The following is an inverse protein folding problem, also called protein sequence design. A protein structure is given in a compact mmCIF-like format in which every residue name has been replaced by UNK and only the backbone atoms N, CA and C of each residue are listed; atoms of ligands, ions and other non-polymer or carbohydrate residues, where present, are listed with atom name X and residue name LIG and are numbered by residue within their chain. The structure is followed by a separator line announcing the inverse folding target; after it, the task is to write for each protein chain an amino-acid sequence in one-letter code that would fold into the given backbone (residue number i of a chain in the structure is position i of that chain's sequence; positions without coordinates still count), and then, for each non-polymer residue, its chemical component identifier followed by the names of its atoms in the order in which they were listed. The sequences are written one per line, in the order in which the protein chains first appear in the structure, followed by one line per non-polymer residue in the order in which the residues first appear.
data_IF_176454828090
#
_entry.id   IF_176454828090
#
_cell.length_a   1.000
_cell.length_b   1.000
_cell.length_c   1.000
_cell.angle_alpha   90.00
_cell.angle_beta   90.00
_cell.angle_gamma   90.00
#
_symmetry.space_group_name_H-M   'P 1'
#
loop_
_entity.id
_entity.type
_entity.pdbx_description
1 polymer ?
#
# COMPACT_ATOMS: atom_id res chain seq x y z
N UNK A 1 -20.05 22.27 19.47
CA UNK A 1 -18.73 21.69 19.02
C UNK A 1 -18.81 20.24 19.72
N UNK A 2 -18.84 19.99 20.95
CA UNK A 2 -18.56 18.30 21.14
C UNK A 2 -18.55 17.39 20.22
N UNK A 3 -20.23 17.62 20.31
CA UNK A 3 -21.08 16.39 19.36
C UNK A 3 -20.53 16.69 17.93
N UNK A 4 -20.76 17.79 17.48
CA UNK A 4 -19.87 18.05 16.33
C UNK A 4 -18.68 17.27 15.69
N UNK A 5 -18.12 16.98 16.62
CA UNK A 5 -16.71 16.64 16.28
C UNK A 5 -16.25 15.13 16.67
N UNK A 6 -17.31 14.67 17.70
CA UNK A 6 -17.68 13.06 17.69
C UNK A 6 -18.33 13.15 16.66
N UNK A 7 -19.32 13.31 15.82
CA UNK A 7 -20.02 12.62 14.71
C UNK A 7 -18.90 12.50 13.38
N UNK A 8 -18.02 14.04 13.26
CA UNK A 8 -17.00 13.81 12.26
C UNK A 8 -15.99 12.47 12.56
N UNK A 9 -15.58 12.31 13.70
CA UNK A 9 -14.85 11.26 14.09
C UNK A 9 -15.00 9.92 14.17
N UNK A 10 -16.80 9.49 13.89
CA UNK A 10 -17.01 8.52 13.69
C UNK A 10 -17.49 8.27 12.29
N UNK A 11 -17.50 9.08 11.83
CA UNK A 11 -17.84 9.39 10.05
C UNK A 11 -16.07 8.84 9.42
N UNK A 12 -14.91 9.33 9.72
CA UNK A 12 -13.97 8.67 9.67
C UNK A 12 -13.56 7.96 9.93
N UNK A 13 -14.10 7.02 11.04
CA UNK A 13 -14.01 5.59 11.52
C UNK A 13 -14.57 4.52 10.82
N UNK A 14 -15.61 5.15 10.61
CA UNK A 14 -16.60 4.11 9.55
C UNK A 14 -15.96 4.29 7.89
N UNK A 15 -15.76 5.07 7.13
CA UNK A 15 -15.00 5.43 6.33
C UNK A 15 -13.63 5.08 6.13
N UNK A 16 -12.89 4.80 6.84
CA UNK A 16 -11.61 4.10 6.90
C UNK A 16 -11.92 2.69 6.98
N UNK A 17 -13.04 2.02 7.92
CA UNK A 17 -13.37 0.58 8.20
C UNK A 17 -14.01 0.01 6.51
N UNK A 18 -14.84 0.68 6.15
CA UNK A 18 -15.30 0.52 4.81
C UNK A 18 -13.86 0.29 3.57
N UNK A 19 -13.30 1.24 3.23
CA UNK A 19 -12.07 1.28 2.66
C UNK A 19 -10.90 0.47 2.99
N UNK A 20 -10.63 -0.07 4.09
CA UNK A 20 -10.14 -1.40 4.39
C UNK A 20 -11.37 -2.59 4.79
N UNK A 21 -12.10 -2.90 3.94
CA UNK A 21 -13.45 -4.12 4.52
C UNK A 21 -12.53 -5.31 3.75
N UNK A 22 -12.30 -4.81 2.49
CA UNK A 22 -11.37 -6.20 1.76
C UNK A 22 -10.41 -7.03 2.59
N UNK A 23 -9.58 -5.85 3.02
CA UNK A 23 -7.94 -5.98 4.25
C UNK A 23 -8.76 -7.53 5.32
N UNK A 24 -9.10 -6.18 5.92
CA UNK A 24 -9.90 -6.90 6.86
C UNK A 24 -10.35 -8.54 6.96
N UNK A 25 -11.14 -8.60 5.69
CA UNK A 25 -11.51 -10.37 5.12
C UNK A 25 -10.59 -11.10 5.13
N UNK A 26 -9.67 -10.61 4.88
CA UNK A 26 -8.32 -11.47 4.19
C UNK A 26 -7.66 -11.97 5.22
N UNK A 27 -7.28 -10.70 6.37
CA UNK A 27 -7.14 -11.13 8.01
C UNK A 27 -7.67 -11.95 8.57
N UNK A 28 -9.10 -12.17 7.93
CA UNK A 28 -9.28 -13.13 9.18
C UNK A 28 -9.66 -14.75 8.50
N UNK A 29 -9.45 -14.76 7.18
CA UNK A 29 -9.45 -16.09 6.39
C UNK A 29 -7.86 -16.41 6.17
N UNK A 30 -6.84 -15.18 6.54
CA UNK A 30 -5.27 -15.96 6.82
C UNK A 30 -5.19 -16.25 8.50
N UNK A 31 -6.17 -15.77 9.43
CA UNK A 31 -5.88 -16.02 10.58
C UNK A 31 -6.61 -17.52 11.02
N UNK A 32 -8.01 -17.97 10.24
CA UNK A 32 -8.39 -18.78 10.16
C UNK A 32 -7.74 -20.14 9.59
N UNK A 33 -6.92 -19.82 8.24
CA UNK A 33 -6.13 -20.84 7.68
C UNK A 33 -4.70 -20.87 9.00
N UNK A 34 -4.47 -20.29 9.57
CA UNK A 34 -3.22 -20.18 10.40
C UNK A 34 -3.23 -20.84 11.66
N UNK A 35 -4.38 -20.88 12.50
CA UNK A 35 -4.99 -21.78 13.57
C UNK A 35 -4.97 -22.91 13.14
N UNK A 36 -5.51 -23.47 11.93
CA UNK A 36 -5.38 -24.99 11.26
C UNK A 36 -4.45 -25.74 10.79
N UNK A 37 -3.62 -24.80 10.80
CA UNK A 37 -1.86 -24.66 10.32
C UNK A 37 -1.27 -26.10 10.96
N UNK A 38 -0.82 -26.94 11.38
CA UNK A 38 0.71 -27.54 11.89
C UNK A 38 1.68 -27.58 10.95
N UNK A 39 1.87 -27.41 9.56
CA UNK A 39 3.29 -26.95 9.38
C UNK A 39 3.59 -25.57 9.82
N UNK A 40 4.92 -25.38 10.48
CA UNK A 40 5.61 -24.22 11.12
C UNK A 40 5.89 -23.09 9.28
N UNK A 41 6.15 -24.13 8.38
CA UNK A 41 6.99 -23.14 7.61
C UNK A 41 6.20 -22.38 6.84
N UNK A 42 4.56 -22.86 6.72
CA UNK A 42 3.68 -22.77 6.10
C UNK A 42 2.96 -21.42 7.36
N UNK A 43 2.33 -22.25 8.59
CA UNK A 43 2.42 -21.10 9.58
C UNK A 43 2.95 -19.41 9.71
N UNK A 44 4.73 -19.50 9.26
CA UNK A 44 5.31 -18.75 9.44
C UNK A 44 5.01 -17.39 8.11
N UNK A 45 4.88 -18.08 6.90
CA UNK A 45 4.57 -17.59 5.92
C UNK A 45 2.93 -17.07 6.13
N UNK A 46 1.98 -17.83 6.56
CA UNK A 46 0.82 -16.62 7.04
C UNK A 46 0.94 -16.12 8.07
N UNK A 47 1.86 -16.37 8.88
CA UNK A 47 2.09 -14.88 9.77
C UNK A 47 2.80 -13.46 8.95
N UNK A 48 3.62 -13.71 8.19
CA UNK A 48 4.24 -12.66 7.06
C UNK A 48 3.10 -12.04 6.34
N UNK A 49 2.22 -12.86 5.90
CA UNK A 49 1.17 -12.33 5.18
C UNK A 49 0.38 -11.34 6.04
N UNK A 50 -0.40 -12.33 7.39
CA UNK A 50 -0.92 -11.09 8.36
C UNK A 50 -0.62 -9.90 8.69
N UNK A 51 0.69 -10.16 8.84
CA UNK A 51 1.62 -8.37 9.56
C UNK A 51 1.75 -7.12 8.06
N UNK A 52 1.86 -8.16 6.81
CA UNK A 52 2.07 -7.30 5.66
C UNK A 52 0.87 -6.46 5.28
N UNK A 53 -0.34 -7.11 5.73
CA UNK A 53 -1.70 -6.62 5.72
C UNK A 53 -2.12 -5.93 6.45
N UNK A 54 -1.82 -6.30 7.95
CA UNK A 54 -2.20 -5.68 9.07
C UNK A 54 -1.60 -4.10 9.16
N UNK A 55 0.00 -3.83 8.74
CA UNK A 55 0.13 -2.61 8.43
C UNK A 55 0.13 -1.86 7.41
N UNK A 56 -0.38 -2.40 6.29
CA UNK A 56 -1.36 -1.81 5.16
C UNK A 56 -2.39 -0.95 5.94
N UNK A 57 -3.37 -2.05 7.36
CA UNK A 57 -4.14 -0.96 7.82
C UNK A 57 -3.74 0.14 8.51
N UNK A 58 -3.16 -0.29 9.37
CA UNK A 58 -2.42 0.66 10.63
C UNK A 58 -2.13 2.06 9.75
N UNK A 59 -1.08 1.71 8.80
CA UNK A 59 -0.61 2.69 8.26
C UNK A 59 -1.23 3.94 7.20
N UNK A 60 -2.41 3.09 6.56
CA UNK A 60 -3.19 3.65 5.63
C UNK A 60 -4.32 4.58 6.46
N UNK A 61 -4.82 3.83 7.67
CA UNK A 61 -5.23 4.77 8.59
C UNK A 61 -4.59 5.93 8.88
N UNK A 62 -3.48 6.10 9.79
CA UNK A 62 -2.17 7.06 9.86
C UNK A 62 -2.34 8.19 9.07
N UNK A 63 -2.27 8.00 7.70
CA UNK A 63 -2.28 8.82 6.77
C UNK A 63 -3.07 9.85 6.47
N UNK A 64 -4.42 9.22 6.93
CA UNK A 64 -5.65 9.84 6.79
C UNK A 64 -5.62 10.42 8.37
N UNK A 65 -5.57 10.28 9.30
CA UNK A 65 -5.34 10.85 10.53
C UNK A 65 -4.71 11.99 10.97
N UNK A 66 -3.59 11.97 10.37
CA UNK A 66 -2.38 12.93 9.93
C UNK A 66 -2.64 14.04 8.75
N UNK A 67 -3.56 13.71 7.90
CA UNK A 67 -3.90 14.38 6.94
C UNK A 67 -5.40 15.50 7.70
N UNK A 68 -6.06 14.64 8.12
CA UNK A 68 -7.43 15.89 8.92
C UNK A 68 -6.93 16.94 9.89
N UNK A 69 -5.79 16.10 10.66
CA UNK A 69 -4.87 17.19 11.37
C UNK A 69 -3.94 18.51 11.03
N UNK A 70 -3.37 18.14 9.72
CA UNK A 70 -2.42 19.15 9.13
C UNK A 70 -2.56 19.22 7.75
N UNK A 71 -4.04 18.75 7.57
CA UNK A 71 -4.43 19.27 6.03
C UNK A 71 -3.69 18.82 4.55
N UNK A 72 -2.50 17.76 5.13
CA UNK A 72 -1.96 17.64 4.11
C UNK A 72 -0.55 16.06 4.34
N UNK A 73 0.07 15.83 4.11
CA UNK A 73 0.69 14.49 4.37
C UNK A 73 2.26 15.10 3.65
N UNK A 74 3.41 14.61 4.69
CA UNK A 74 4.69 15.60 3.86
C UNK A 74 4.94 13.88 3.04
N UNK A 75 6.28 14.68 2.40
CA UNK A 75 6.64 13.62 1.36
C UNK A 75 7.68 12.20 2.24
N UNK A 76 8.14 12.81 3.62
CA UNK A 76 8.87 12.11 4.76
C UNK A 76 7.35 11.36 5.15
N UNK A 77 6.52 11.79 5.73
CA UNK A 77 5.89 10.64 6.39
C UNK A 77 5.04 9.55 5.44
N UNK A 78 4.51 10.22 3.51
CA UNK A 78 4.81 8.72 2.97
C UNK A 78 6.00 7.96 2.87
N UNK A 79 7.29 8.76 3.12
CA UNK A 79 8.73 7.80 2.91
C UNK A 79 8.70 6.97 4.14
N UNK A 80 8.07 6.65 5.29
CA UNK A 80 8.24 6.41 6.48
C UNK A 80 7.23 5.32 6.49
N UNK A 81 6.38 5.43 5.76
CA UNK A 81 5.02 4.48 5.72
C UNK A 81 5.34 4.00 4.40
N UNK A 82 6.07 3.72 3.48
CA UNK A 82 6.74 2.82 2.41
C UNK A 82 7.55 2.23 3.08
N UNK A 83 8.75 2.48 3.77
CA UNK A 83 9.68 1.87 4.53
C UNK A 83 9.29 0.72 5.65
N UNK A 84 8.53 1.36 6.77
CA UNK A 84 7.82 0.16 6.96
C UNK A 84 7.64 -1.29 6.40
N UNK A 85 6.62 -1.02 5.14
CA UNK A 85 6.02 -2.43 4.89
C UNK A 85 7.35 -2.83 3.93
N UNK A 86 7.71 -2.05 3.26
CA UNK A 86 9.24 -2.50 2.49
C UNK A 86 10.24 -3.15 3.69
N UNK A 87 10.39 -3.12 4.97
CA UNK A 87 10.89 -3.78 5.86
C UNK A 87 9.86 -5.27 6.22
N UNK A 88 8.79 -5.34 6.05
CA UNK A 88 7.59 -6.34 6.49
C UNK A 88 8.09 -7.39 5.63
N UNK A 89 7.86 -6.78 4.12
CA UNK A 89 8.41 -7.47 3.01
C UNK A 89 9.52 -8.14 3.33
N UNK A 90 11.10 -7.63 3.65
CA UNK A 90 11.99 -7.90 3.56
C UNK A 90 11.62 -9.52 4.85
N UNK A 91 11.34 -9.01 5.53
CA UNK A 91 10.85 -9.92 6.81
C UNK A 91 10.29 -11.19 6.28
N UNK A 92 9.56 -11.24 5.41
CA UNK A 92 8.25 -11.90 4.68
C UNK A 92 9.08 -12.72 4.23
N UNK A 93 10.49 -11.79 3.21
CA UNK A 93 11.10 -13.20 2.34
C UNK A 93 11.74 -13.08 0.92
N UNK A 94 10.90 -11.44 0.54
CA UNK A 94 11.24 -11.06 -0.53
C UNK A 94 12.25 -9.76 -0.82
N UNK A 95 12.76 -9.33 -1.56
CA UNK A 95 13.87 -8.44 -1.55
C UNK A 95 12.87 -6.98 -1.91
N UNK A 96 12.78 -6.05 -1.31
CA UNK A 96 12.54 -4.85 -1.52
C UNK A 96 13.21 -3.70 -0.87
N UNK A 97 12.79 -2.79 -1.76
CA UNK A 97 13.42 -1.65 -1.63
C UNK A 97 12.43 -0.03 -1.99
N UNK A 98 12.84 1.18 -0.96
CA UNK A 98 11.98 1.90 -1.87
C UNK A 98 12.91 3.55 -2.04
N UNK A 99 12.66 3.95 -2.83
CA UNK A 99 13.34 5.29 -3.05
C UNK A 99 11.99 6.18 -3.21
N UNK A 100 12.00 7.39 -2.73
CA UNK A 100 11.06 8.38 -2.79
C UNK A 100 12.34 9.46 -2.40
N UNK A 101 11.99 10.36 -4.08
CA UNK A 101 12.62 11.89 -3.83
C UNK A 101 11.24 12.92 -4.38
N UNK A 102 12.23 13.90 -3.96
CA UNK A 102 11.11 15.40 -3.97
C UNK A 102 10.96 15.96 -2.43
N UNK A 103 10.81 16.66 -2.75
CA UNK A 103 10.23 17.39 -0.97
C UNK A 103 8.70 18.40 -1.13
N UNK A 104 8.23 18.41 0.16
CA UNK A 104 6.77 19.40 0.19
C UNK A 104 5.84 18.70 0.51
N UNK A 105 4.62 18.57 0.47
CA UNK A 105 3.26 17.97 0.55
C UNK A 105 2.59 17.89 -0.72
N UNK A 106 2.05 15.97 0.04
CA UNK A 106 1.06 15.34 -0.85
C UNK A 106 -0.33 15.84 -0.30
N UNK A 107 -1.48 15.54 -0.89
CA UNK A 107 -2.80 16.05 -0.60
C UNK A 107 -2.96 14.37 0.12
N UNK A 108 -3.99 14.06 1.15
CA UNK A 108 -4.08 12.80 1.76
C UNK A 108 -4.77 11.90 0.24
N UNK A 109 -4.96 12.33 -0.01
CA UNK A 109 -5.44 11.28 -1.29
C UNK A 109 -5.02 11.20 -2.43
N UNK A 110 -3.43 12.31 -2.98
CA UNK A 110 -2.61 11.27 -3.28
C UNK A 110 -1.66 10.51 -2.64
N UNK A 111 -1.34 10.68 -1.23
CA UNK A 111 -1.12 9.83 -0.53
C UNK A 111 -1.62 8.46 -0.58
N UNK A 112 -2.47 8.59 0.05
CA UNK A 112 -3.19 7.21 0.14
C UNK A 112 -3.41 5.88 -1.72
N UNK A 113 -3.55 6.67 -2.89
CA UNK A 113 -3.31 6.85 -3.54
C UNK A 113 -1.90 5.62 -3.95
N UNK A 114 -0.90 6.45 -3.83
CA UNK A 114 0.50 5.65 -3.51
C UNK A 114 0.73 4.39 -3.04
N UNK A 115 0.01 4.73 -1.99
CA UNK A 115 0.34 3.74 -0.91
C UNK A 115 -0.93 2.02 -1.17
N UNK A 116 -1.91 2.57 -1.90
CA UNK A 116 -3.26 2.01 -2.23
C UNK A 116 -2.70 0.91 -3.04
N UNK A 117 -1.85 1.74 -4.00
CA UNK A 117 -1.12 1.14 -5.41
C UNK A 117 0.14 0.22 -5.30
N UNK A 118 0.76 0.13 -4.32
CA UNK A 118 1.93 -0.38 -3.49
C UNK A 118 1.03 -1.61 -3.16
N UNK A 119 0.25 -1.63 -2.13
CA UNK A 119 -0.31 -2.71 -1.13
C UNK A 119 -0.91 -3.66 -2.17
N UNK A 120 -1.95 -2.82 -3.39
CA UNK A 120 -2.22 -3.59 -4.53
C UNK A 120 -1.80 -4.55 -5.57
N UNK A 121 -0.53 -4.42 -5.81
CA UNK A 121 0.95 -4.97 -6.45
C UNK A 121 1.32 -6.01 -5.41
N UNK A 122 1.64 -5.54 -4.17
CA UNK A 122 1.89 -6.54 -3.13
C UNK A 122 0.85 -7.37 -2.80
N UNK A 123 -0.74 -7.30 -3.09
CA UNK A 123 -1.70 -8.59 -2.54
C UNK A 123 -1.56 -9.16 -3.49
N UNK A 124 -1.81 -8.65 -5.06
CA UNK A 124 -1.77 -9.44 -6.04
C UNK A 124 -0.57 -10.90 -5.86
N UNK A 125 0.39 -10.75 -5.47
CA UNK A 125 2.13 -11.15 -5.68
C UNK A 125 2.45 -12.02 -4.27
N UNK A 126 1.46 -12.05 -3.00
CA UNK A 126 2.10 -12.22 -2.09
C UNK A 126 2.31 -13.62 -1.65
N UNK A 127 1.73 -15.05 -2.64
CA UNK A 127 2.19 -16.16 -2.32
C UNK A 127 3.24 -16.13 -3.65
N UNK A 128 4.25 -15.03 -4.36
CA UNK A 128 5.13 -15.51 -5.14
C UNK A 128 6.30 -14.30 -5.89
N UNK A 129 5.85 -13.34 -4.90
CA UNK A 129 6.68 -12.20 -4.56
C UNK A 129 8.31 -12.64 -4.58
N UNK A 130 9.17 -12.02 -5.15
CA UNK A 130 10.61 -12.60 -5.46
C UNK A 130 11.00 -10.93 -4.88
N UNK A 131 10.76 -10.20 -5.79
CA UNK A 131 11.45 -8.46 -5.77
C UNK A 131 10.54 -7.45 -5.80
N UNK A 132 10.53 -6.71 -5.47
CA UNK A 132 9.51 -5.31 -5.66
C UNK A 132 10.62 -3.83 -5.62
N UNK A 133 10.82 -2.70 -6.63
CA UNK A 133 11.16 -1.81 -6.35
C UNK A 133 9.96 -0.71 -6.41
N UNK A 134 9.57 0.21 -5.44
CA UNK A 134 8.69 1.40 -5.57
C UNK A 134 9.60 2.70 -5.73
N UNK A 135 9.46 3.55 -7.15
CA UNK A 135 9.97 4.89 -6.57
C UNK A 135 8.80 5.55 -7.08
N UNK A 136 8.99 6.92 -6.12
CA UNK A 136 7.99 7.93 -5.94
C UNK A 136 8.57 9.22 -6.36
N UNK A 137 8.12 9.80 -7.27
CA UNK A 137 8.85 11.38 -7.47
C UNK A 137 8.15 11.85 -7.46
N UNK A 138 7.78 13.44 -6.39
CA UNK A 138 7.16 13.97 -6.33
C UNK A 138 7.74 15.31 -6.58
N UNK A 139 6.78 15.88 -7.84
CA UNK A 139 7.32 17.40 -8.29
C UNK A 139 6.67 17.85 -8.69
N UNK A 140 6.16 18.24 -10.16
CA UNK A 140 5.04 19.07 -10.66
C UNK A 140 3.67 18.09 -11.04
N UNK A 141 4.29 16.84 -10.61
CA UNK A 141 3.34 15.70 -10.95
C UNK A 141 3.64 14.77 -9.76
N UNK A 142 3.25 13.64 -8.99
CA UNK A 142 3.45 12.30 -8.46
C UNK A 142 3.67 11.55 -9.37
N UNK A 143 4.14 10.40 -9.28
CA UNK A 143 5.12 9.64 -10.68
C UNK A 143 5.49 8.72 -9.43
N UNK A 144 4.65 7.23 -9.59
CA UNK A 144 4.84 6.37 -9.06
C UNK A 144 5.15 5.05 -10.02
N UNK A 145 6.39 4.59 -9.78
CA UNK A 145 6.76 3.21 -10.73
C UNK A 145 7.17 1.89 -9.63
N UNK A 146 6.33 0.99 -9.85
CA UNK A 146 6.80 0.04 -9.49
C UNK A 146 7.48 -1.02 -10.27
N UNK A 147 8.81 -1.72 -10.12
CA UNK A 147 9.45 -2.67 -10.80
C UNK A 147 9.27 -3.96 -9.70
N UNK A 148 8.25 -5.28 -10.32
CA UNK A 148 8.24 -6.43 -9.70
C UNK A 148 8.97 -7.65 -10.26
N UNK A 149 9.36 -8.67 -9.77
CA UNK A 149 9.53 -9.70 -10.40
C UNK A 149 8.91 -10.81 -8.93
N UNK A 150 8.04 -11.37 -9.84
CA UNK A 150 6.75 -12.28 -9.47
C UNK A 150 6.08 -12.96 -10.57
N UNK A 151 4.65 -13.92 -10.24
CA UNK A 151 4.74 -15.17 -11.24
C UNK A 151 3.53 -14.07 -11.57
N UNK A 152 2.36 -13.81 -11.24
CA UNK A 152 1.15 -13.07 -11.23
C UNK A 152 0.89 -11.72 -12.29
N UNK A 153 0.39 -11.91 -13.51
CA UNK A 153 0.36 -10.65 -14.24
C UNK A 153 -0.37 -9.32 -13.48
N UNK A 154 0.12 -8.49 -13.39
CA UNK A 154 0.02 -7.27 -12.53
C UNK A 154 -0.90 -6.55 -13.61
N UNK A 155 -1.21 -6.73 -14.78
CA UNK A 155 -2.09 -5.86 -16.09
C UNK A 155 -3.46 -5.56 -15.27
N UNK A 156 -4.61 -7.27 -14.81
CA UNK A 156 -5.26 -6.70 -14.35
C UNK A 156 -5.60 -5.93 -13.12
N UNK A 157 -4.42 -5.14 -12.66
CA UNK A 157 -4.69 -3.64 -12.09
C UNK A 157 -5.71 -2.50 -12.68
N UNK A 158 -5.62 -2.43 -14.07
CA UNK A 158 -6.32 -1.59 -14.74
C UNK A 158 -7.54 -1.51 -14.56
N UNK A 159 -8.33 -2.51 -13.74
CA UNK A 159 -9.75 -2.84 -13.01
C UNK A 159 -10.25 -1.87 -12.49
N UNK A 160 -8.78 -1.69 -11.24
CA UNK A 160 -9.11 -0.64 -10.42
C UNK A 160 -8.56 0.63 -10.35
N UNK A 161 -7.14 0.38 -11.46
CA UNK A 161 -6.86 1.70 -11.57
C UNK A 161 -6.27 2.23 -12.99
N UNK A 162 -7.34 2.90 -13.85
CA UNK A 162 -8.21 2.84 -15.29
C UNK A 162 -6.83 3.78 -15.80
N UNK A 163 -6.01 4.31 -15.00
CA UNK A 163 -4.51 5.28 -15.79
C UNK A 163 -3.64 4.27 -15.69
N UNK A 164 -3.63 3.57 -14.75
CA UNK A 164 -2.25 2.53 -14.78
C UNK A 164 -1.86 1.97 -16.34
N UNK A 165 -0.11 2.56 -16.63
CA UNK A 165 0.72 2.07 -17.21
C UNK A 165 0.69 0.45 -16.70
N UNK A 166 1.29 -0.50 -17.77
CA UNK A 166 1.95 -1.82 -17.47
C UNK A 166 2.96 -2.56 -18.41
N UNK A 167 3.43 -2.52 -18.00
CA UNK A 167 4.57 -3.02 -19.05
C UNK A 167 5.32 -4.34 -18.26
N UNK A 168 5.79 -5.29 -19.77
CA UNK A 168 6.75 -6.50 -18.83
C UNK A 168 8.04 -6.76 -20.14
N UNK A 169 9.59 -6.81 -19.59
CA UNK A 169 9.85 -6.99 -20.13
C UNK A 169 10.34 -8.52 -20.43
N UNK A 170 11.35 -8.82 -21.24
CA UNK A 170 11.88 -9.94 -21.61
C UNK A 170 12.07 -11.11 -20.76
N UNK A 171 13.14 -10.36 -19.54
CA UNK A 171 13.11 -11.19 -18.42
C UNK A 171 12.14 -11.83 -17.61
N UNK A 172 10.98 -10.99 -17.86
CA UNK A 172 9.76 -11.25 -17.22
C UNK A 172 9.11 -10.37 -15.81
N UNK A 173 9.89 -9.09 -15.88
CA UNK A 173 10.15 -8.22 -14.83
C UNK A 173 8.99 -6.97 -15.59
N UNK A 174 7.97 -7.09 -14.38
CA UNK A 174 6.94 -5.86 -14.42
C UNK A 174 7.15 -4.87 -13.90
N UNK A 175 6.83 -3.70 -15.08
CA UNK A 175 6.68 -2.62 -14.51
C UNK A 175 4.84 -2.18 -14.52
N UNK A 176 5.09 -1.15 -13.64
CA UNK A 176 3.47 -0.58 -13.36
C UNK A 176 3.96 0.81 -12.67
N UNK A 177 3.32 1.85 -13.75
CA UNK A 177 3.73 3.25 -13.85
C UNK A 177 2.26 3.89 -13.76
N UNK A 178 1.73 4.77 -12.08
CA UNK A 178 0.69 5.47 -12.43
C UNK A 178 1.58 6.99 -12.22
N UNK A 179 0.56 8.13 -12.71
CA UNK A 179 1.13 9.50 -12.27
C UNK A 179 -0.20 10.51 -12.37
N UNK A 180 -0.24 10.88 -11.17
CA UNK A 180 -0.77 11.85 -10.65
C UNK A 180 -1.21 12.94 -10.11
N UNK A 181 -1.92 13.87 -10.89
CA UNK A 181 -1.73 15.20 -10.78
C UNK A 181 -1.80 15.92 -9.66
N UNK A 182 -0.99 16.94 -9.52
CA UNK A 182 -1.20 17.67 -8.77
C UNK A 182 -1.64 18.68 -8.75
N UNK A 183 -2.99 18.60 -7.83
CA UNK A 183 -3.97 19.89 -7.93
C UNK A 183 -3.37 20.97 -7.35
N UNK A 184 -3.74 21.67 -8.43
CA UNK A 184 -2.60 23.25 -8.18
C UNK A 184 -3.90 23.89 -7.13
N UNK A 185 -2.73 24.20 -6.27
CA UNK A 185 -3.47 25.05 -4.93
C UNK A 185 -4.00 26.88 -5.36
#
# INVERSE_FOLDING_TARGET
ARWLKLTEENRLYDMMEAQTARQIAMLRDLLAELQKTEDSNRARHLLGQVIIIGTYIKRRSNLIFVGEQRGAISVQELRLCLNESSENIIVYGADCKTIVKGEGQLTVEQATQVYDLFEAVVETELESLRALLISVEVGAQVEVTLCVSAAEPLCGLRARFPDLEWEQDEDGLQYVTRKLERLRG
#
